data_IF_339042003668
#
_entry.id   IF_339042003668
#
_cell.length_a   1.000
_cell.length_b   1.000
_cell.length_c   1.000
_cell.angle_alpha   90.00
_cell.angle_beta   90.00
_cell.angle_gamma   90.00
#
_symmetry.space_group_name_H-M   'P 1'
#
loop_
_entity.id
_entity.type
_entity.pdbx_description
1 polymer ?
#
# COMPACT_ATOMS: atom_id res chain seq x y z
N UNK A 1 12.73 -4.72 -4.85
CA UNK A 1 12.35 -3.91 -4.17
C UNK A 1 10.69 -3.44 -4.87
N UNK A 2 10.07 -3.53 -4.47
CA UNK A 2 9.01 -3.57 -5.71
C UNK A 2 8.68 -2.79 -6.63
N UNK A 3 9.07 -2.59 -7.74
CA UNK A 3 8.63 -2.22 -8.99
C UNK A 3 8.34 -3.23 -10.23
N UNK A 4 7.54 -3.94 -10.04
CA UNK A 4 7.31 -4.59 -11.00
C UNK A 4 7.13 -4.14 -12.87
N UNK A 5 6.71 -3.41 -12.79
CA UNK A 5 6.41 -2.44 -13.68
C UNK A 5 7.41 -1.43 -14.68
N UNK A 6 8.35 -1.23 -13.48
CA UNK A 6 9.82 -0.43 -13.57
C UNK A 6 9.43 1.26 -13.50
N UNK A 7 8.32 1.50 -12.95
CA UNK A 7 7.45 2.77 -13.02
C UNK A 7 8.50 3.93 -12.42
N UNK A 8 9.53 3.37 -11.37
CA UNK A 8 9.93 4.63 -10.07
C UNK A 8 11.42 5.06 -11.35
N UNK A 9 11.77 3.92 -12.47
CA UNK A 9 12.89 4.41 -13.39
C UNK A 9 12.38 4.97 -14.19
N UNK A 10 11.18 5.56 -14.55
CA UNK A 10 10.82 6.29 -15.42
C UNK A 10 10.46 7.89 -14.95
N UNK A 11 10.71 8.90 -15.68
CA UNK A 11 10.25 10.25 -15.59
C UNK A 11 9.42 10.72 -15.81
N UNK A 12 8.43 10.16 -15.01
CA UNK A 12 6.39 10.59 -14.85
C UNK A 12 6.75 11.65 -13.62
N UNK A 13 5.70 12.86 -14.39
CA UNK A 13 5.39 13.84 -13.84
C UNK A 13 4.51 13.66 -12.69
N UNK A 14 4.64 14.36 -11.72
CA UNK A 14 3.38 13.96 -10.33
C UNK A 14 3.60 12.94 -10.26
N UNK A 15 4.33 11.80 -9.88
CA UNK A 15 4.36 10.46 -9.38
C UNK A 15 4.80 10.54 -7.74
N UNK A 16 3.75 10.18 -7.17
CA UNK A 16 3.42 9.85 -5.88
C UNK A 16 4.53 9.11 -5.14
N UNK A 17 5.21 9.40 -4.33
CA UNK A 17 6.42 8.68 -3.60
C UNK A 17 7.81 9.00 -4.47
N UNK A 18 7.53 10.29 -5.27
CA UNK A 18 8.82 10.18 -6.01
C UNK A 18 9.13 11.80 -6.00
N UNK A 19 8.20 12.70 -7.50
CA UNK A 19 8.13 14.19 -6.73
C UNK A 19 6.50 14.85 -6.60
N UNK A 20 5.96 13.76 -5.79
CA UNK A 20 4.55 14.15 -5.51
C UNK A 20 4.83 13.06 -4.21
N UNK A 21 3.37 14.22 -3.01
CA UNK A 21 4.04 13.62 -1.75
C UNK A 21 2.50 12.20 -1.59
N UNK A 22 2.63 11.37 -0.69
CA UNK A 22 1.41 10.54 -0.15
C UNK A 22 1.22 11.09 1.31
N UNK A 23 0.29 11.06 1.74
CA UNK A 23 -0.62 11.62 2.58
C UNK A 23 -1.20 10.10 3.01
N UNK A 24 -0.41 9.96 4.44
CA UNK A 24 -0.87 8.65 4.85
C UNK A 24 -2.50 8.81 5.77
N UNK A 25 -3.32 8.31 5.35
CA UNK A 25 -4.58 8.13 6.27
C UNK A 25 -4.75 8.27 7.44
N UNK A 26 -5.30 9.38 8.14
CA UNK A 26 -4.81 9.86 9.67
C UNK A 26 -5.87 8.59 10.21
N UNK A 27 -7.14 8.39 10.01
CA UNK A 27 -7.54 7.49 11.36
C UNK A 27 -8.20 6.03 10.11
N UNK A 28 -7.61 5.13 9.86
CA UNK A 28 -8.06 4.35 8.53
C UNK A 28 -8.71 3.15 9.80
N UNK A 29 -10.22 2.96 8.88
CA UNK A 29 -10.22 1.43 10.11
C UNK A 29 -9.15 0.42 10.06
N UNK A 30 -8.84 0.37 8.97
CA UNK A 30 -7.67 -1.16 9.02
C UNK A 30 -6.40 -0.52 8.09
N UNK A 31 -5.21 -1.38 8.69
CA UNK A 31 -3.93 -1.05 8.04
C UNK A 31 -3.25 -2.66 8.03
N UNK A 32 -3.18 -2.65 6.69
CA UNK A 32 -2.37 -4.19 6.42
C UNK A 32 -1.20 -3.64 5.63
N UNK A 33 -0.10 -3.93 7.18
CA UNK A 33 1.14 -3.87 6.67
C UNK A 33 1.51 -5.00 5.86
N UNK A 34 1.55 -5.27 4.63
CA UNK A 34 2.41 -5.97 3.21
C UNK A 34 3.93 -6.01 3.60
N UNK A 35 4.52 -5.05 4.06
CA UNK A 35 6.29 -5.24 4.57
C UNK A 35 6.04 -6.47 5.58
N UNK A 36 5.14 -6.46 6.71
CA UNK A 36 5.23 -7.57 7.86
C UNK A 36 4.67 -9.16 7.52
N UNK A 37 3.38 -8.98 6.91
CA UNK A 37 2.38 -10.02 6.50
C UNK A 37 2.30 -10.15 4.95
N UNK A 38 2.00 -12.01 4.10
CA UNK A 38 1.70 -11.95 2.91
C UNK A 38 0.74 -11.60 2.81
N UNK A 39 0.29 -11.54 1.25
CA UNK A 39 -1.22 -11.35 0.72
C UNK A 39 -2.43 -11.74 1.46
N UNK A 40 -2.00 -13.06 1.41
CA UNK A 40 -3.07 -13.97 2.11
C UNK A 40 -3.21 -13.48 3.35
N UNK A 41 -2.19 -13.26 4.51
CA UNK A 41 -2.80 -13.35 5.89
C UNK A 41 -3.38 -11.51 5.74
N UNK A 42 -2.94 -10.41 5.18
CA UNK A 42 -3.30 -8.88 4.90
C UNK A 42 -4.94 -9.28 4.16
N UNK A 43 -5.61 -10.20 3.51
CA UNK A 43 -6.73 -10.41 3.07
C UNK A 43 -7.61 -11.04 3.87
N UNK A 44 -6.82 -12.02 5.07
CA UNK A 44 -7.97 -12.47 6.16
C UNK A 44 -7.79 -11.68 7.54
N UNK A 45 -6.77 -10.29 7.49
CA UNK A 45 -7.25 -9.41 8.18
C UNK A 45 -8.74 -8.98 8.13
N UNK A 46 -8.16 -8.42 6.62
CA UNK A 46 -9.75 -7.63 6.02
C UNK A 46 -10.83 -8.42 6.10
N UNK A 47 -10.62 -9.64 5.93
CA UNK A 47 -12.15 -9.81 5.88
C UNK A 47 -12.92 -10.53 7.43
N UNK A 48 -11.71 -10.63 8.21
CA UNK A 48 -12.08 -10.81 9.93
C UNK A 48 -12.72 -9.86 10.44
N UNK A 49 -12.10 -8.58 9.61
CA UNK A 49 -12.58 -7.16 10.27
C UNK A 49 -13.96 -7.14 9.60
N UNK A 50 -14.35 -7.25 8.41
CA UNK A 50 -15.65 -7.11 8.00
C UNK A 50 -16.80 -7.89 8.35
N UNK A 51 -16.34 -9.15 8.76
CA UNK A 51 -17.50 -10.07 9.72
C UNK A 51 -17.71 -10.20 10.89
N UNK A 52 -16.97 -9.51 11.90
CA UNK A 52 -16.91 -9.34 13.23
C UNK A 52 -17.71 -7.53 14.00
#
# INVERSE_FOLDING_TARGET
>A
ERDPKGLYKKQIKNFTGKDSSYEEPVAPELIADTKKYTAAECAKQIFDYIMM
#
